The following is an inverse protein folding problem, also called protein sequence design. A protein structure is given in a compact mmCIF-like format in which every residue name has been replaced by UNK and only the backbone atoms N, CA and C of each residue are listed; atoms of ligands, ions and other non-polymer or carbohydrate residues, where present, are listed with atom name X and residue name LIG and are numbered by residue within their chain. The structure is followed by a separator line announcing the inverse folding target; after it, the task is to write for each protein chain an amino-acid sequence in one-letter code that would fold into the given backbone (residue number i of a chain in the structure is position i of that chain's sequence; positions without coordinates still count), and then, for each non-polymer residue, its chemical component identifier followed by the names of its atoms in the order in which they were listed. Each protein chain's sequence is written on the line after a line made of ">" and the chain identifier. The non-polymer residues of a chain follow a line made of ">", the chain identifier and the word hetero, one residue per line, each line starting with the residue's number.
data_IF_053562100954
#
_entry.id   IF_053562100954
#
_cell.length_a   1.000
_cell.length_b   1.000
_cell.length_c   1.000
_cell.angle_alpha   90.00
_cell.angle_beta   90.00
_cell.angle_gamma   90.00
#
_symmetry.space_group_name_H-M   'P 1'
#
loop_
_entity.id
_entity.type
_entity.pdbx_description
1 polymer ?
#
# COMPACT_ATOMS: atom_id res chain seq x y z
N UNK A 1 -39.36 -48.97 -34.77
CA UNK A 1 -38.60 -47.75 -34.24
C UNK A 1 -37.30 -47.71 -33.21
N UNK A 2 -37.33 -48.74 -32.71
CA UNK A 2 -36.53 -48.84 -31.38
C UNK A 2 -34.60 -48.59 -32.11
N UNK A 3 -34.94 -49.73 -33.37
CA UNK A 3 -33.42 -49.78 -33.76
C UNK A 3 -32.66 -48.85 -34.29
N UNK A 4 -33.28 -47.70 -35.05
CA UNK A 4 -33.00 -47.14 -35.39
C UNK A 4 -32.48 -45.84 -34.24
N UNK A 5 -32.65 -46.01 -33.10
CA UNK A 5 -32.47 -44.88 -32.15
C UNK A 5 -31.88 -45.28 -31.28
N UNK A 6 -31.53 -46.95 -31.35
CA UNK A 6 -29.68 -47.31 -30.78
C UNK A 6 -29.13 -46.83 -31.74
N UNK A 7 -28.79 -47.01 -32.72
CA UNK A 7 -28.13 -46.78 -34.09
C UNK A 7 -27.45 -45.01 -33.67
N UNK A 8 -28.76 -44.41 -33.69
CA UNK A 8 -27.82 -42.79 -33.62
C UNK A 8 -27.37 -42.63 -31.96
N UNK A 9 -27.19 -43.13 -31.10
CA UNK A 9 -26.71 -42.85 -29.68
C UNK A 9 -25.65 -43.78 -29.53
N UNK A 10 -25.34 -44.57 -30.17
CA UNK A 10 -23.90 -45.17 -30.94
C UNK A 10 -23.15 -44.27 -31.93
N UNK A 11 -23.91 -43.51 -32.66
CA UNK A 11 -22.87 -42.77 -33.75
C UNK A 11 -22.90 -41.66 -33.06
N UNK A 12 -23.49 -40.90 -31.94
CA UNK A 12 -23.47 -39.83 -31.06
C UNK A 12 -22.27 -39.92 -30.15
N UNK A 13 -22.06 -41.32 -29.78
CA UNK A 13 -21.11 -41.74 -28.75
C UNK A 13 -19.39 -41.80 -29.52
N UNK A 14 -19.66 -42.40 -30.37
CA UNK A 14 -18.27 -42.93 -31.10
C UNK A 14 -18.31 -41.58 -31.78
N UNK A 15 -18.91 -39.72 -32.32
CA UNK A 15 -18.67 -38.65 -32.42
C UNK A 15 -17.95 -38.33 -31.67
N UNK A 16 -18.70 -38.21 -30.20
CA UNK A 16 -18.43 -37.74 -28.88
C UNK A 16 -16.91 -38.67 -28.47
N UNK A 17 -16.85 -40.06 -28.82
CA UNK A 17 -15.68 -40.11 -28.24
C UNK A 17 -14.28 -39.63 -29.30
N UNK A 18 -14.73 -39.69 -30.73
CA UNK A 18 -13.91 -39.73 -31.56
C UNK A 18 -13.24 -37.70 -31.52
N UNK A 19 -14.02 -36.90 -30.96
CA UNK A 19 -13.98 -35.68 -31.00
C UNK A 19 -13.46 -35.35 -29.03
N UNK A 20 -13.13 -36.27 -28.45
CA UNK A 20 -12.45 -36.32 -27.45
C UNK A 20 -10.89 -37.03 -27.96
N UNK A 21 -10.38 -37.80 -28.75
CA UNK A 21 -9.24 -38.43 -29.29
C UNK A 21 -8.98 -37.02 -30.21
N UNK A 22 -9.05 -36.12 -30.64
CA UNK A 22 -8.78 -35.22 -31.98
C UNK A 22 -7.50 -34.16 -30.91
N UNK A 23 -6.99 -33.76 -30.01
CA UNK A 23 -5.93 -33.10 -29.68
C UNK A 23 -4.85 -33.81 -29.43
N UNK A 24 -4.42 -34.99 -29.50
CA UNK A 24 -3.51 -35.44 -29.37
C UNK A 24 -2.59 -35.50 -30.72
N UNK A 25 -2.50 -35.30 -31.93
CA UNK A 25 -1.89 -35.91 -32.56
C UNK A 25 -1.20 -35.16 -33.93
N UNK A 26 -1.49 -33.58 -33.65
CA UNK A 26 -0.70 -32.28 -34.06
C UNK A 26 0.76 -32.06 -34.03
N UNK A 27 1.44 -32.73 -32.61
CA UNK A 27 2.96 -32.48 -32.34
C UNK A 27 3.71 -33.55 -32.96
N UNK A 28 3.04 -34.78 -33.84
CA UNK A 28 3.96 -36.07 -33.98
C UNK A 28 5.08 -35.92 -35.09
N UNK A 29 4.65 -34.84 -35.66
CA UNK A 29 5.75 -35.00 -37.64
C UNK A 29 6.80 -33.16 -37.06
N UNK A 30 6.88 -32.37 -35.88
CA UNK A 30 8.35 -31.80 -36.13
C UNK A 30 9.29 -32.80 -35.76
N UNK A 31 10.61 -32.47 -36.69
CA UNK A 31 11.65 -33.14 -36.51
C UNK A 31 12.76 -32.24 -35.40
N UNK A 32 13.35 -32.57 -34.81
CA UNK A 32 14.36 -31.63 -34.25
C UNK A 32 14.68 -30.53 -34.83
N UNK A 33 14.72 -30.41 -35.95
CA UNK A 33 16.37 -29.82 -36.72
C UNK A 33 14.71 -28.75 -37.14
N UNK A 34 13.63 -29.07 -37.03
CA UNK A 34 12.91 -27.92 -37.76
C UNK A 34 12.79 -26.91 -36.43
N UNK A 35 12.31 -27.79 -35.18
CA UNK A 35 12.25 -26.54 -34.25
C UNK A 35 13.58 -25.65 -33.42
N UNK A 36 14.77 -26.24 -33.84
CA UNK A 36 16.01 -25.21 -33.73
C UNK A 36 16.19 -24.75 -34.61
N UNK A 37 15.48 -24.52 -35.67
CA UNK A 37 15.61 -23.45 -36.96
C UNK A 37 14.72 -22.17 -37.07
N UNK A 38 13.97 -22.61 -36.04
CA UNK A 38 12.90 -21.42 -35.30
C UNK A 38 13.73 -20.79 -34.35
N UNK A 39 14.63 -21.24 -33.57
CA UNK A 39 15.21 -20.60 -32.67
C UNK A 39 15.90 -19.27 -32.92
N UNK A 40 16.02 -17.99 -32.14
CA UNK A 40 16.71 -16.96 -32.50
C UNK A 40 18.59 -17.14 -32.34
N UNK A 41 19.34 -17.25 -32.97
CA UNK A 41 20.71 -17.25 -33.37
C UNK A 41 21.54 -16.58 -31.96
N UNK A 42 20.94 -15.82 -31.17
CA UNK A 42 21.46 -15.37 -29.92
C UNK A 42 20.51 -16.11 -28.86
N UNK A 43 19.66 -17.09 -28.88
CA UNK A 43 19.08 -17.64 -28.07
C UNK A 43 19.51 -19.22 -28.02
N UNK A 44 20.52 -19.86 -28.67
CA UNK A 44 20.84 -21.23 -29.16
C UNK A 44 21.98 -21.11 -28.17
N UNK A 45 23.14 -20.25 -28.39
CA UNK A 45 24.00 -21.04 -27.02
C UNK A 45 23.43 -21.40 -25.78
N UNK A 46 22.01 -20.26 -24.90
CA UNK A 46 21.64 -20.62 -23.84
C UNK A 46 20.64 -22.02 -23.73
N UNK A 47 19.97 -22.42 -25.15
CA UNK A 47 19.09 -23.84 -25.40
C UNK A 47 20.28 -24.72 -25.08
N UNK A 48 21.39 -25.04 -25.78
CA UNK A 48 22.55 -25.84 -25.96
C UNK A 48 22.81 -26.33 -24.37
N UNK A 49 23.51 -24.98 -24.00
CA UNK A 49 24.15 -25.07 -22.13
C UNK A 49 22.83 -25.52 -21.29
N UNK A 50 21.63 -25.15 -21.51
CA UNK A 50 20.59 -24.91 -20.66
C UNK A 50 20.14 -26.78 -20.77
N UNK A 51 20.26 -27.24 -21.58
CA UNK A 51 19.83 -28.69 -22.41
C UNK A 51 21.05 -29.79 -21.69
N UNK A 52 21.91 -29.30 -21.64
CA UNK A 52 23.16 -29.79 -21.55
C UNK A 52 23.50 -30.15 -19.86
N UNK A 53 23.02 -28.56 -19.09
CA UNK A 53 23.41 -28.74 -17.60
C UNK A 53 21.61 -29.26 -16.62
N UNK A 54 20.63 -29.04 -17.67
CA UNK A 54 19.76 -29.96 -17.33
C UNK A 54 19.05 -31.25 -17.59
N UNK A 55 20.84 -31.91 -18.29
CA UNK A 55 20.73 -33.73 -18.71
C UNK A 55 19.51 -33.64 -19.73
N UNK A 56 19.22 -32.70 -20.21
CA UNK A 56 17.77 -33.14 -21.91
C UNK A 56 18.45 -33.85 -22.47
N UNK A 57 17.78 -34.97 -22.66
CA UNK A 57 18.65 -35.80 -23.86
C UNK A 57 17.70 -35.39 -25.29
N UNK A 58 18.34 -35.16 -26.45
CA UNK A 58 18.27 -35.11 -27.56
C UNK A 58 17.88 -36.17 -28.29
N UNK A 59 17.07 -37.19 -27.84
CA UNK A 59 17.05 -38.32 -28.85
C UNK A 59 15.31 -38.72 -29.55
N UNK A 60 14.48 -37.77 -29.00
CA UNK A 60 13.39 -37.54 -29.72
C UNK A 60 12.63 -36.15 -28.86
N UNK A 61 11.50 -35.95 -29.84
CA UNK A 61 10.79 -35.00 -29.37
C UNK A 61 10.27 -34.88 -28.47
N UNK A 62 9.35 -35.58 -28.00
CA UNK A 62 8.91 -35.85 -26.63
C UNK A 62 9.73 -36.04 -25.73
N UNK A 63 10.82 -37.14 -25.81
CA UNK A 63 11.49 -36.70 -24.76
C UNK A 63 12.20 -35.58 -23.95
N UNK A 64 12.64 -34.01 -25.23
CA UNK A 64 13.26 -33.51 -25.08
C UNK A 64 11.81 -32.30 -24.25
N UNK A 65 10.77 -32.42 -25.08
CA UNK A 65 9.58 -31.25 -24.60
C UNK A 65 9.29 -31.51 -22.62
N UNK A 66 9.37 -32.88 -22.56
CA UNK A 66 9.00 -33.03 -21.62
C UNK A 66 9.94 -32.94 -20.72
N UNK A 67 11.07 -32.87 -20.71
CA UNK A 67 12.61 -32.57 -20.03
C UNK A 67 12.30 -30.66 -20.02
N UNK A 68 12.25 -30.01 -21.10
CA UNK A 68 12.03 -28.76 -21.10
C UNK A 68 10.77 -28.13 -20.80
N UNK A 69 10.01 -28.88 -20.69
CA UNK A 69 8.37 -28.21 -19.95
C UNK A 69 8.15 -28.27 -18.37
N UNK A 70 8.91 -29.48 -17.91
CA UNK A 70 8.82 -29.70 -16.61
C UNK A 70 9.66 -29.62 -15.72
N UNK A 71 10.71 -29.17 -15.86
CA UNK A 71 12.05 -28.62 -15.39
C UNK A 71 11.89 -27.51 -15.16
N UNK A 72 11.63 -26.75 -14.15
CA UNK A 72 11.07 -25.33 -14.02
C UNK A 72 12.28 -24.58 -14.17
N UNK A 73 13.43 -25.35 -13.18
CA UNK A 73 14.74 -24.58 -13.12
C UNK A 73 15.50 -24.40 -14.71
N UNK A 74 15.26 -25.49 -15.29
CA UNK A 74 15.81 -25.30 -16.65
C UNK A 74 15.22 -24.01 -17.47
N UNK A 75 13.64 -24.11 -17.35
CA UNK A 75 13.15 -23.14 -17.91
C UNK A 75 13.57 -21.65 -17.24
N UNK A 76 13.98 -21.49 -16.00
CA UNK A 76 14.17 -20.26 -15.63
C UNK A 76 15.35 -19.88 -16.02
N UNK A 77 16.71 -20.78 -15.91
CA UNK A 77 17.79 -20.35 -16.44
C UNK A 77 18.21 -19.79 -17.74
N UNK A 78 17.19 -20.97 -18.56
CA UNK A 78 16.93 -20.50 -19.70
C UNK A 78 16.45 -19.16 -20.32
N UNK A 79 15.63 -18.67 -19.94
CA UNK A 79 14.49 -17.33 -19.17
C UNK A 79 15.69 -16.15 -19.36
N UNK A 80 16.29 -16.44 -18.13
CA UNK A 80 17.46 -15.75 -17.88
C UNK A 80 18.37 -15.25 -18.88
N UNK A 81 18.83 -16.42 -19.09
CA UNK A 81 19.74 -16.41 -19.92
C UNK A 81 19.91 -15.60 -21.35
N UNK A 82 18.55 -15.95 -22.45
CA UNK A 82 17.90 -14.76 -23.15
C UNK A 82 17.64 -13.95 -23.09
N UNK A 83 17.11 -13.85 -21.66
CA UNK A 83 16.97 -12.02 -21.10
C UNK A 83 18.45 -11.16 -21.41
N UNK A 84 19.33 -11.73 -20.97
CA UNK A 84 20.83 -10.94 -21.15
C UNK A 84 21.58 -11.29 -22.09
N UNK A 85 21.14 -12.02 -23.58
CA UNK A 85 22.30 -12.12 -24.58
C UNK A 85 21.09 -11.67 -25.26
N UNK A 86 20.25 -11.45 -25.71
CA UNK A 86 19.07 -11.58 -26.49
C UNK A 86 18.40 -9.77 -26.73
N UNK A 87 18.04 -9.45 -27.69
CA UNK A 87 17.07 -8.29 -28.01
C UNK A 87 16.17 -8.42 -27.45
N UNK A 88 14.84 -7.45 -27.23
CA UNK A 88 13.17 -8.06 -26.76
C UNK A 88 12.76 -8.31 -27.84
N UNK A 89 12.84 -8.56 -29.25
CA UNK A 89 12.29 -8.92 -30.46
C UNK A 89 12.51 -10.16 -30.08
N UNK A 90 13.75 -11.10 -30.09
CA UNK A 90 14.08 -12.15 -29.84
C UNK A 90 13.76 -12.66 -28.72
N UNK A 91 13.62 -12.12 -27.50
CA UNK A 91 13.29 -12.75 -26.43
C UNK A 91 11.55 -13.20 -26.66
N UNK A 92 10.85 -12.19 -26.98
CA UNK A 92 9.83 -12.44 -27.72
C UNK A 92 9.25 -13.32 -28.22
N UNK A 93 10.16 -13.82 -29.38
CA UNK A 93 10.02 -14.62 -30.59
C UNK A 93 10.90 -16.28 -29.46
N UNK A 94 11.02 -16.34 -28.68
CA UNK A 94 12.10 -17.68 -28.14
C UNK A 94 10.43 -17.83 -27.19
N UNK A 95 10.22 -16.99 -26.48
CA UNK A 95 8.90 -16.91 -25.63
C UNK A 95 7.83 -17.56 -26.25
N UNK A 96 7.75 -17.39 -27.25
CA UNK A 96 6.55 -17.47 -27.93
C UNK A 96 6.63 -18.67 -28.51
N UNK A 97 7.76 -19.31 -29.08
CA UNK A 97 8.22 -20.65 -29.35
C UNK A 97 8.40 -22.19 -27.74
N UNK A 98 8.85 -21.16 -26.94
CA UNK A 98 9.05 -22.26 -25.52
C UNK A 98 7.18 -22.33 -25.49
N UNK A 99 6.74 -21.13 -25.33
CA UNK A 99 4.73 -21.48 -25.14
C UNK A 99 4.53 -22.33 -26.06
N UNK A 100 4.32 -22.32 -27.21
CA UNK A 100 3.92 -23.80 -28.46
C UNK A 100 4.12 -25.06 -28.05
N UNK A 101 5.39 -24.63 -27.95
CA UNK A 101 6.02 -26.01 -27.32
C UNK A 101 5.55 -26.90 -26.32
N UNK A 102 5.33 -26.16 -25.02
CA UNK A 102 4.90 -26.43 -23.61
C UNK A 102 3.12 -26.10 -23.69
N UNK A 103 2.60 -25.95 -24.75
CA UNK A 103 1.47 -25.89 -24.63
C UNK A 103 0.83 -26.88 -23.50
N UNK A 104 0.69 -28.22 -23.73
CA UNK A 104 0.50 -29.27 -23.32
C UNK A 104 0.56 -29.45 -21.46
N UNK A 105 1.58 -29.00 -21.39
CA UNK A 105 2.15 -29.09 -19.92
C UNK A 105 1.46 -27.86 -18.83
N UNK A 106 0.99 -28.72 -17.70
CA UNK A 106 0.66 -27.97 -16.56
C UNK A 106 1.56 -26.64 -16.26
N UNK A 107 1.21 -25.42 -15.76
CA UNK A 107 1.74 -24.08 -16.20
C UNK A 107 1.52 -23.54 -14.11
N UNK A 108 2.56 -23.67 -13.48
CA UNK A 108 2.26 -23.15 -12.26
C UNK A 108 1.56 -22.08 -12.56
N UNK A 109 0.89 -21.31 -11.31
CA UNK A 109 0.14 -20.17 -11.24
C UNK A 109 0.00 -19.39 -9.83
N UNK A 110 0.36 -18.23 -9.56
CA UNK A 110 0.31 -17.42 -8.63
C UNK A 110 -0.92 -16.74 -8.48
N UNK A 111 -1.67 -16.54 -9.77
CA UNK A 111 -2.77 -15.58 -10.25
C UNK A 111 -4.11 -16.05 -9.18
N UNK A 112 -4.32 -17.35 -8.78
CA UNK A 112 -5.29 -17.54 -7.92
C UNK A 112 -5.19 -16.64 -6.57
N UNK A 113 -3.90 -16.91 -5.96
CA UNK A 113 -3.63 -16.21 -4.73
C UNK A 113 -3.32 -14.79 -4.64
N UNK A 114 -2.82 -14.34 -5.68
CA UNK A 114 -3.23 -12.85 -6.02
C UNK A 114 -4.87 -12.20 -5.59
N UNK A 115 -5.38 -12.81 -7.15
CA UNK A 115 -6.88 -12.74 -6.81
C UNK A 115 -7.81 -12.74 -5.71
N UNK A 116 -7.59 -13.67 -5.10
CA UNK A 116 -8.58 -13.96 -3.76
C UNK A 116 -8.03 -12.76 -2.45
N UNK A 117 -6.92 -12.65 -2.80
CA UNK A 117 -6.85 -11.72 -1.99
C UNK A 117 -6.93 -10.62 -1.46
N UNK A 118 -7.05 -9.69 -3.05
CA UNK A 118 -7.43 -8.47 -3.52
C UNK A 118 -9.08 -8.18 -3.93
N UNK A 119 -9.36 -9.23 -3.94
CA UNK A 119 -11.25 -9.42 -3.31
C UNK A 119 -11.20 -9.40 -2.08
N UNK A 120 -10.58 -10.64 -1.06
CA UNK A 120 -11.34 -10.47 0.37
C UNK A 120 -10.92 -8.95 0.71
N UNK A 121 -9.84 -8.72 0.93
CA UNK A 121 -9.43 -7.05 1.21
C UNK A 121 -10.21 -5.94 0.48
N UNK A 122 -10.43 -5.73 -0.45
CA UNK A 122 -11.89 -5.31 -0.93
C UNK A 122 -13.43 -5.32 -0.26
N UNK A 123 -13.43 -6.72 -0.48
CA UNK A 123 -14.59 -7.00 0.32
C UNK A 123 -15.17 -6.74 1.98
N UNK A 124 -13.92 -6.71 2.48
CA UNK A 124 -13.81 -6.15 3.97
C UNK A 124 -13.52 -4.50 4.15
N UNK A 125 -12.92 -3.76 3.44
CA UNK A 125 -13.03 -2.72 2.95
C UNK A 125 -14.25 -1.52 2.51
N UNK A 126 -14.62 -2.10 1.65
CA UNK A 126 -16.05 -1.29 1.30
C UNK A 126 -17.02 -1.21 2.88
N UNK A 127 -17.44 -2.50 3.51
CA UNK A 127 -18.41 -2.41 4.64
C UNK A 127 -18.16 -1.72 5.96
N UNK A 128 -16.44 -1.52 5.82
CA UNK A 128 -16.14 -0.84 7.23
C UNK A 128 -16.55 0.90 6.78
N UNK A 129 -15.57 0.93 5.52
CA UNK A 129 -16.02 2.89 5.07
C UNK A 129 -17.15 2.76 4.91
N UNK A 130 -18.53 2.46 4.94
CA UNK A 130 -19.36 2.47 4.83
C UNK A 130 -20.35 2.62 6.14
N UNK A 131 -19.92 1.37 6.91
CA UNK A 131 -19.83 2.14 8.62
C UNK A 131 -19.56 3.03 9.41
N UNK A 132 -18.42 3.42 8.57
CA UNK A 132 -17.65 4.88 9.30
C UNK A 132 -18.75 5.80 8.88
N UNK A 133 -19.08 5.87 7.55
CA UNK A 133 -19.51 7.07 6.63
C UNK A 133 -21.41 7.24 7.64
N UNK A 134 -21.92 5.68 7.59
CA UNK A 134 -23.03 6.21 8.24
C UNK A 134 -23.04 6.49 10.12
N UNK A 135 -21.99 6.24 10.52
CA UNK A 135 -21.77 6.32 12.36
C UNK A 135 -21.18 7.93 12.12
N UNK A 136 -20.79 8.48 11.17
CA UNK A 136 -20.64 9.88 11.33
C UNK A 136 -21.86 10.78 10.84
N UNK A 137 -22.60 10.06 9.91
CA UNK A 137 -23.97 10.79 9.59
C UNK A 137 -24.58 10.69 10.83
N UNK A 138 -24.89 9.86 11.25
CA UNK A 138 -25.72 9.42 12.77
C UNK A 138 -25.19 10.42 13.61
N UNK A 139 -24.06 10.60 13.71
CA UNK A 139 -23.54 11.60 14.84
C UNK A 139 -23.39 12.82 14.65
N UNK A 140 -22.98 13.00 13.97
CA UNK A 140 -22.22 14.82 12.93
C UNK A 140 -23.45 15.09 12.23
N UNK A 141 -24.32 14.34 11.94
CA UNK A 141 -25.09 14.73 10.39
C UNK A 141 -24.39 15.41 9.42
N UNK A 142 -23.50 15.53 9.41
CA UNK A 142 -22.20 15.94 8.10
C UNK A 142 -20.95 15.04 8.29
N UNK A 143 -20.26 14.96 7.21
CA UNK A 143 -19.03 14.24 6.62
C UNK A 143 -17.94 15.56 6.60
N UNK A 144 -16.48 15.06 7.52
CA UNK A 144 -15.38 15.89 7.33
C UNK A 144 -14.60 15.63 5.99
N UNK A 145 -14.04 16.25 6.21
CA UNK A 145 -12.60 16.26 4.88
C UNK A 145 -11.92 14.82 5.26
N UNK A 146 -11.55 14.33 6.84
CA UNK A 146 -11.24 12.97 6.86
C UNK A 146 -12.06 11.84 6.69
N UNK A 147 -13.48 11.93 6.06
CA UNK A 147 -14.10 10.98 5.78
C UNK A 147 -14.14 10.86 4.04
N UNK A 148 -13.83 12.26 3.40
CA UNK A 148 -14.18 12.30 2.38
C UNK A 148 -13.03 11.33 1.43
N UNK A 149 -11.57 11.88 2.63
CA UNK A 149 -10.35 11.09 2.35
C UNK A 149 -10.34 9.42 2.13
N UNK A 150 -10.97 9.26 2.78
CA UNK A 150 -11.03 7.97 2.99
C UNK A 150 -11.90 7.55 2.07
N UNK A 151 -12.74 7.72 1.71
CA UNK A 151 -13.83 7.62 0.86
C UNK A 151 -13.23 7.17 -0.75
N UNK A 152 -12.33 8.36 -0.64
CA UNK A 152 -11.37 8.71 -2.09
C UNK A 152 -10.59 7.58 -2.17
N UNK A 153 -9.41 7.81 -0.93
CA UNK A 153 -8.42 6.31 -1.21
C UNK A 153 -9.91 4.77 -1.33
N UNK A 154 -10.15 4.64 -0.85
CA UNK A 154 -10.85 3.35 -1.33
C UNK A 154 -11.72 2.68 -2.48
N UNK A 155 -11.97 4.27 -3.12
CA UNK A 155 -12.54 4.18 -4.92
C UNK A 155 -10.81 3.49 -4.99
N UNK A 156 -9.80 4.39 -4.88
CA UNK A 156 -9.02 4.16 -5.40
C UNK A 156 -8.56 2.64 -5.47
N UNK A 157 -8.37 2.26 -4.16
CA UNK A 157 -8.08 0.86 -4.09
C UNK A 157 -8.83 -0.13 -4.58
N UNK A 158 -9.99 0.07 -5.08
CA UNK A 158 -11.38 -0.76 -5.83
C UNK A 158 -10.83 -0.79 -7.11
N UNK A 159 -10.31 0.29 -7.65
CA UNK A 159 -9.62 0.51 -8.81
C UNK A 159 -8.45 -0.38 -9.15
N UNK A 160 -7.53 0.00 -7.83
CA UNK A 160 -6.30 -0.42 -8.13
C UNK A 160 -6.28 -2.52 -7.87
N UNK A 161 -7.30 -2.74 -7.00
CA UNK A 161 -7.66 -4.36 -6.67
C UNK A 161 -8.07 -4.63 -7.93
N UNK A 162 -9.42 -3.98 -8.92
CA UNK A 162 -9.69 -4.19 -10.84
C UNK A 162 -8.92 -4.67 -11.29
N UNK A 163 -7.63 -3.40 -11.71
CA UNK A 163 -6.21 -3.77 -12.03
C UNK A 163 -5.84 -5.09 -11.61
N UNK A 164 -5.29 -5.51 -10.74
CA UNK A 164 -4.55 -6.60 -10.33
C UNK A 164 -5.10 -7.47 -10.39
N UNK A 165 -6.52 -7.72 -10.33
CA UNK A 165 -7.87 -9.18 -11.17
C UNK A 165 -7.60 -8.56 -12.29
N UNK A 166 -7.33 -7.85 -13.47
CA UNK A 166 -7.53 -7.86 -14.91
C UNK A 166 -5.97 -8.58 -15.17
N UNK A 167 -4.87 -8.11 -14.63
CA UNK A 167 -3.74 -8.62 -14.45
C UNK A 167 -3.35 -9.55 -14.84
N UNK A 168 -4.50 -10.64 -13.57
CA UNK A 168 -4.35 -11.93 -13.54
C UNK A 168 -5.00 -12.65 -14.79
N UNK A 169 -5.66 -12.17 -15.15
CA UNK A 169 -6.49 -12.90 -16.46
C UNK A 169 -5.30 -12.86 -17.63
N UNK A 170 -4.55 -11.75 -17.34
CA UNK A 170 -3.94 -11.83 -18.81
C UNK A 170 -1.94 -12.26 -18.26
N UNK A 171 -1.64 -13.32 -17.00
CA UNK A 171 -0.48 -13.97 -17.35
C UNK A 171 -0.10 -13.38 -16.21
N UNK A 172 -0.64 -12.00 -15.17
CA UNK A 172 0.30 -11.84 -13.94
C UNK A 172 0.31 -13.15 -12.78
N UNK A 173 1.61 -13.27 -12.02
CA UNK A 173 1.08 -14.72 -11.40
C UNK A 173 1.67 -16.07 -12.45
N UNK A 174 2.29 -15.96 -13.22
CA UNK A 174 2.85 -16.89 -14.19
C UNK A 174 4.37 -16.44 -14.23
N UNK A 175 4.80 -17.32 -14.50
CA UNK A 175 6.59 -17.45 -14.72
C UNK A 175 6.24 -16.46 -15.98
N UNK A 176 7.41 -15.95 -15.94
CA UNK A 176 7.84 -14.59 -17.58
C UNK A 176 7.73 -15.35 -18.32
N UNK A 177 8.44 -16.59 -18.84
CA UNK A 177 8.52 -17.18 -19.78
C UNK A 177 6.91 -18.23 -20.15
N UNK A 178 6.38 -18.33 -19.21
CA UNK A 178 4.67 -18.64 -19.53
C UNK A 178 3.62 -17.31 -19.98
N UNK A 179 4.10 -16.43 -19.86
CA UNK A 179 3.47 -15.01 -20.13
C UNK A 179 3.01 -15.32 -21.75
N UNK A 180 1.98 -14.82 -21.88
CA UNK A 180 2.06 -14.44 -23.81
C UNK A 180 2.20 -13.29 -24.00
N UNK A 181 3.36 -12.99 -25.13
CA UNK A 181 3.89 -11.81 -25.44
C UNK A 181 3.44 -11.28 -26.14
N UNK A 182 2.06 -11.51 -26.77
CA UNK A 182 1.27 -10.44 -27.10
C UNK A 182 0.24 -9.67 -26.13
N UNK A 183 0.15 -10.37 -24.75
CA UNK A 183 0.01 -9.63 -23.87
C UNK A 183 0.39 -8.99 -23.15
N UNK A 184 1.81 -8.81 -23.11
CA UNK A 184 3.14 -8.25 -22.54
C UNK A 184 3.24 -6.99 -22.40
N UNK A 185 2.81 -6.42 -22.96
CA UNK A 185 2.70 -4.85 -23.40
C UNK A 185 1.25 -4.58 -22.25
N UNK A 186 0.47 -5.14 -22.47
CA UNK A 186 -0.81 -4.67 -21.73
C UNK A 186 -0.67 -5.17 -20.32
N UNK A 187 0.21 -6.33 -19.85
CA UNK A 187 0.64 -6.54 -18.54
C UNK A 187 1.20 -5.27 -18.01
N UNK A 188 2.18 -4.75 -18.64
CA UNK A 188 3.51 -3.97 -17.99
C UNK A 188 2.51 -2.82 -17.88
N UNK A 189 1.41 -2.06 -18.48
CA UNK A 189 0.42 -0.77 -18.16
C UNK A 189 -0.48 -1.06 -16.96
N UNK A 190 -0.90 -2.20 -16.78
CA UNK A 190 -1.39 -2.33 -15.93
C UNK A 190 -0.68 -1.93 -14.96
N UNK A 191 0.52 -2.84 -14.44
CA UNK A 191 1.30 -2.99 -13.58
C UNK A 191 1.89 -1.15 -13.24
N UNK A 192 2.65 -0.89 -14.10
CA UNK A 192 2.55 0.58 -14.57
C UNK A 192 1.23 1.48 -14.21
N UNK A 193 -0.10 1.38 -14.41
CA UNK A 193 -1.51 1.74 -13.52
C UNK A 193 -1.31 1.93 -12.33
N UNK A 194 -1.20 0.30 -11.60
CA UNK A 194 -0.95 -0.33 -10.29
C UNK A 194 -0.24 0.81 -9.49
N UNK A 195 1.36 1.07 -10.04
CA UNK A 195 2.04 2.13 -9.17
C UNK A 195 1.91 2.57 -8.93
N UNK A 196 0.81 3.86 -10.22
CA UNK A 196 0.34 5.01 -9.83
C UNK A 196 -0.87 5.09 -8.54
N UNK A 197 -1.82 4.35 -9.07
CA UNK A 197 -2.62 4.09 -7.81
C UNK A 197 -2.32 3.84 -6.49
N UNK A 198 -1.26 2.81 -5.86
CA UNK A 198 -0.36 2.93 -4.84
C UNK A 198 -0.08 3.96 -4.45
N UNK A 199 0.56 5.02 -5.18
CA UNK A 199 1.06 6.16 -4.27
C UNK A 199 -0.02 7.13 -3.93
N UNK A 200 -1.34 7.00 -5.04
CA UNK A 200 -2.37 7.74 -4.35
C UNK A 200 -3.26 7.67 -3.38
N UNK A 201 -3.54 6.25 -3.00
CA UNK A 201 -4.05 5.58 -2.15
C UNK A 201 -3.13 5.84 -0.80
N UNK A 202 -2.14 5.66 -0.62
CA UNK A 202 -1.25 5.67 0.38
C UNK A 202 -1.55 7.22 0.72
N UNK A 203 -0.73 8.09 -0.19
CA UNK A 203 -1.21 9.59 0.53
C UNK A 203 -2.44 9.85 0.87
N UNK A 204 -3.79 9.59 0.26
CA UNK A 204 -4.88 9.90 0.98
C UNK A 204 -5.30 9.41 2.29
N UNK A 205 -5.22 7.79 2.34
CA UNK A 205 -5.11 7.27 3.41
C UNK A 205 -4.74 7.62 4.38
N UNK A 206 -3.15 8.36 4.62
CA UNK A 206 -2.34 8.83 5.57
C UNK A 206 -2.87 10.10 5.66
N UNK A 207 -3.44 11.62 4.77
CA UNK A 207 -4.44 12.26 4.65
C UNK A 207 -4.99 12.58 5.65
N UNK A 208 -5.96 10.98 5.84
CA UNK A 208 -6.78 11.00 6.27
C UNK A 208 -6.74 10.91 8.17
N UNK A 209 -5.85 9.91 8.44
CA UNK A 209 -5.47 9.74 9.42
C UNK A 209 -5.04 11.00 10.05
N UNK A 210 -3.58 11.93 9.60
CA UNK A 210 -3.32 13.14 10.34
C UNK A 210 -4.86 14.28 10.72
N UNK A 211 -5.92 14.31 9.35
CA UNK A 211 -7.05 15.15 9.92
C UNK A 211 -8.01 14.74 10.61
N UNK A 212 -7.99 13.19 11.11
CA UNK A 212 -8.37 12.62 12.16
C UNK A 212 -7.85 13.47 13.38
N UNK A 213 -6.46 12.89 13.55
CA UNK A 213 -5.50 13.46 14.76
C UNK A 213 -5.93 15.07 15.25
N UNK A 214 -6.09 15.60 14.23
CA UNK A 214 -6.18 16.80 13.90
C UNK A 214 -7.48 17.80 14.77
N UNK A 215 -8.50 16.90 14.27
CA UNK A 215 -9.99 17.38 14.94
C UNK A 215 -9.60 16.12 16.60
N UNK A 216 -9.06 15.45 16.85
CA UNK A 216 -9.14 14.57 17.69
C UNK A 216 -8.01 15.32 18.92
N UNK A 217 -7.22 16.30 18.40
CA UNK A 217 -6.23 17.16 19.37
C UNK A 217 -6.62 18.83 19.10
N UNK A 218 -7.85 19.23 18.72
CA UNK A 218 -8.03 20.49 18.64
C UNK A 218 -7.53 21.46 19.17
N UNK A 219 -7.04 20.94 20.98
CA UNK A 219 -6.97 22.57 21.54
C UNK A 219 -5.14 22.26 22.00
N UNK A 220 -4.35 21.83 21.22
CA UNK A 220 -3.26 21.57 21.17
C UNK A 220 -2.52 22.76 19.89
N UNK A 221 -2.34 23.92 19.72
CA UNK A 221 -1.48 24.76 18.99
C UNK A 221 -0.57 24.19 18.28
N UNK A 222 0.61 23.98 19.29
CA UNK A 222 2.13 23.46 18.50
C UNK A 222 1.44 22.16 17.35
N UNK A 223 0.71 21.20 18.03
CA UNK A 223 0.59 20.04 17.59
C UNK A 223 -0.32 20.02 16.17
N UNK A 224 -1.51 21.26 16.33
CA UNK A 224 -1.67 21.91 15.08
C UNK A 224 -0.74 22.05 13.63
N UNK A 225 -0.38 22.98 14.04
CA UNK A 225 1.06 23.27 13.30
C UNK A 225 1.73 21.85 12.52
N UNK A 226 2.21 20.99 13.55
CA UNK A 226 3.04 19.94 13.40
C UNK A 226 2.16 19.01 12.09
N UNK A 227 0.98 18.78 12.13
CA UNK A 227 0.09 18.01 11.60
C UNK A 227 0.26 18.68 10.11
N UNK A 228 -0.23 20.11 10.40
CA UNK A 228 -0.06 20.66 8.89
C UNK A 228 1.29 20.86 8.06
N UNK A 229 1.78 20.91 8.54
CA UNK A 229 3.47 20.85 7.99
C UNK A 229 4.00 19.38 7.76
N UNK A 230 3.37 18.43 8.41
CA UNK A 230 3.54 17.01 8.01
C UNK A 230 2.61 16.44 6.78
N UNK A 231 1.24 17.20 6.69
CA UNK A 231 0.40 17.00 5.62
C UNK A 231 1.14 17.31 4.32
N UNK A 232 2.06 19.03 4.72
CA UNK A 232 2.17 19.38 3.83
C UNK A 232 3.31 18.61 2.61
N UNK A 233 4.62 17.94 3.83
CA UNK A 233 5.09 16.83 3.13
C UNK A 233 4.98 16.10 2.49
N UNK A 234 3.58 14.96 3.42
CA UNK A 234 3.27 14.26 2.62
C UNK A 234 2.97 14.37 1.28
N UNK A 235 1.97 15.64 1.00
CA UNK A 235 1.32 15.60 -0.45
C UNK A 235 2.96 15.84 -1.28
N UNK A 236 3.81 16.63 -0.54
CA UNK A 236 5.35 17.05 -1.74
C UNK A 236 5.38 16.11 -1.98
N UNK A 237 5.64 15.08 -1.31
CA UNK A 237 6.24 13.54 -1.14
C UNK A 237 5.65 12.92 -2.42
N UNK A 238 4.54 12.62 -2.14
CA UNK A 238 3.52 11.69 -2.52
C UNK A 238 3.21 12.59 -4.77
N UNK A 239 3.23 13.80 -4.64
CA UNK A 239 3.78 14.49 -5.80
C UNK A 239 5.19 14.34 -6.61
N UNK A 240 6.35 14.29 -5.59
CA UNK A 240 7.53 14.10 -6.21
C UNK A 240 7.67 12.62 -7.09
N UNK A 241 7.32 11.77 -5.83
CA UNK A 241 7.37 10.12 -6.64
C UNK A 241 6.15 9.70 -7.23
N UNK A 242 4.60 10.43 -7.68
CA UNK A 242 4.00 10.49 -9.13
C UNK A 242 4.97 10.84 -10.30
N UNK A 243 5.00 11.88 -10.20
CA UNK A 243 6.13 12.42 -11.09
C UNK A 243 7.56 11.25 -11.60
N UNK A 244 7.87 11.08 -10.32
CA UNK A 244 8.88 10.20 -10.83
C UNK A 244 8.59 8.28 -11.44
N UNK A 245 7.42 8.44 -11.29
CA UNK A 245 7.13 7.20 -11.62
C UNK A 245 6.13 7.21 -13.23
N UNK A 246 5.35 8.31 -13.09
CA UNK A 246 4.96 8.61 -13.99
C UNK A 246 6.29 8.90 -15.65
N UNK A 247 7.36 9.35 -15.04
CA UNK A 247 8.32 9.77 -15.87
C UNK A 247 9.59 8.81 -15.86
N UNK A 248 9.40 7.60 -15.51
CA UNK A 248 10.37 6.60 -15.39
C UNK A 248 11.21 6.18 -16.61
N UNK A 249 10.97 6.13 -17.33
CA UNK A 249 11.20 6.91 -18.96
C UNK A 249 10.37 7.84 -19.78
N UNK A 250 11.50 8.10 -20.53
CA UNK A 250 11.64 9.02 -21.88
C UNK A 250 12.14 8.04 -23.27
N UNK A 251 10.82 7.79 -23.98
CA UNK A 251 9.89 8.64 -23.83
C UNK A 251 8.84 8.00 -23.12
N UNK A 252 7.82 8.49 -22.63
CA UNK A 252 7.28 7.56 -21.26
C UNK A 252 6.40 6.23 -22.09
N UNK A 253 6.09 6.27 -23.15
CA UNK A 253 5.74 4.86 -23.94
C UNK A 253 6.59 3.89 -24.00
N UNK A 254 7.92 4.48 -23.73
CA UNK A 254 8.63 3.27 -23.38
C UNK A 254 8.89 2.91 -22.63
N UNK A 255 8.15 2.77 -21.67
CA UNK A 255 7.96 1.78 -19.75
C UNK A 255 7.57 0.49 -20.53
N UNK A 256 6.67 0.61 -21.78
CA UNK A 256 6.35 -0.71 -22.15
C UNK A 256 6.15 -0.93 -23.69
N UNK A 257 6.86 0.03 -24.39
CA UNK A 257 7.86 -0.52 -25.38
C UNK A 257 8.89 -0.80 -25.33
N UNK A 258 9.54 -2.09 -25.16
CA UNK A 258 10.47 -2.37 -24.94
C UNK A 258 11.29 -2.62 -25.92
N UNK A 259 10.73 -1.90 -27.35
CA UNK A 259 11.80 -2.20 -28.57
C UNK A 259 12.08 -1.04 -28.96
N UNK A 260 11.89 0.32 -28.24
CA UNK A 260 12.12 1.41 -28.82
C UNK A 260 13.78 1.44 -28.42
N UNK A 261 14.10 1.92 -29.37
CA UNK A 261 15.83 2.50 -29.36
C UNK A 261 16.20 3.57 -28.61
N UNK A 262 15.34 4.93 -28.65
CA UNK A 262 15.72 5.51 -28.19
C UNK A 262 14.97 5.35 -26.23
N UNK A 263 14.72 4.21 -25.72
CA UNK A 263 14.39 4.03 -24.50
C UNK A 263 15.95 4.39 -23.77
N UNK A 264 15.66 5.54 -22.82
CA UNK A 264 16.14 6.23 -21.62
C UNK A 264 15.39 6.22 -20.37
N UNK A 265 15.77 4.82 -19.56
CA UNK A 265 14.84 4.98 -18.39
C UNK A 265 15.52 5.28 -16.86
N UNK A 266 15.04 5.64 -15.99
CA UNK A 266 15.50 6.00 -14.75
C UNK A 266 15.65 4.60 -13.89
N UNK A 267 16.99 4.22 -12.91
CA UNK A 267 16.79 3.33 -11.97
C UNK A 267 15.39 3.25 -10.92
N UNK A 268 14.42 1.78 -11.64
CA UNK A 268 13.10 1.58 -10.99
C UNK A 268 13.80 1.60 -9.51
N UNK A 269 14.44 0.59 -9.46
CA UNK A 269 14.85 -0.11 -8.11
C UNK A 269 15.53 0.88 -7.31
N UNK A 270 15.76 2.17 -7.88
CA UNK A 270 16.39 3.17 -6.76
C UNK A 270 15.15 3.94 -6.28
N UNK A 271 14.34 4.07 -7.53
CA UNK A 271 12.93 5.04 -7.04
C UNK A 271 11.91 3.85 -6.01
N UNK A 272 11.79 2.70 -5.86
CA UNK A 272 10.97 1.62 -5.93
C UNK A 272 11.63 2.14 -4.22
N UNK A 273 12.88 1.87 -3.65
CA UNK A 273 13.01 1.62 -2.82
C UNK A 273 13.44 2.72 -1.77
N UNK A 274 13.68 3.80 -2.42
CA UNK A 274 13.84 5.46 -2.08
C UNK A 274 12.61 5.34 -1.21
N UNK A 275 11.52 5.05 -2.29
CA UNK A 275 9.86 5.14 -2.21
C UNK A 275 9.13 4.46 -0.78
N UNK A 276 10.21 3.43 -0.91
CA UNK A 276 9.42 2.26 -0.11
C UNK A 276 9.86 2.94 1.93
N UNK A 277 11.50 3.64 1.79
CA UNK A 277 11.70 3.74 3.35
C UNK A 277 11.28 5.24 3.35
N UNK A 278 10.55 6.23 2.50
CA UNK A 278 10.56 6.99 2.80
C UNK A 278 8.62 6.75 3.67
N UNK A 279 8.13 5.80 2.78
CA UNK A 279 6.70 5.24 3.28
C UNK A 279 6.83 4.95 4.64
N UNK A 280 8.19 3.91 5.27
CA UNK A 280 8.28 3.52 6.47
C UNK A 280 8.63 4.69 7.59
N UNK A 281 9.37 5.50 7.21
CA UNK A 281 9.48 7.03 7.88
C UNK A 281 8.04 7.85 8.00
N UNK A 282 7.13 7.83 7.31
CA UNK A 282 6.08 8.49 7.27
C UNK A 282 5.45 7.76 8.49
N UNK A 283 4.68 6.46 7.86
CA UNK A 283 4.08 5.98 8.92
C UNK A 283 4.51 5.45 10.57
N UNK A 284 5.91 5.85 10.90
CA UNK A 284 6.67 5.86 12.18
C UNK A 284 5.98 7.10 12.93
N UNK A 285 6.26 8.08 11.58
CA UNK A 285 5.92 9.65 12.65
C UNK A 285 4.68 9.85 12.57
N UNK A 286 3.71 9.10 11.88
CA UNK A 286 2.16 9.40 12.03
C UNK A 286 2.12 8.53 13.32
N UNK A 287 2.70 7.70 13.42
CA UNK A 287 2.52 6.28 14.78
C UNK A 287 3.35 7.51 16.03
N UNK A 288 4.13 7.88 16.16
CA UNK A 288 4.93 8.84 17.27
C UNK A 288 4.19 10.18 17.01
N UNK A 289 3.67 10.88 16.65
CA UNK A 289 3.06 12.35 16.32
C UNK A 289 2.18 12.54 17.73
N UNK A 290 1.00 11.40 17.71
CA UNK A 290 0.06 11.81 18.60
C UNK A 290 0.48 10.93 20.16
N UNK A 291 1.92 10.45 20.31
CA UNK A 291 2.42 10.16 21.62
C UNK A 291 2.31 11.16 23.09
N UNK A 292 2.96 12.47 22.57
CA UNK A 292 3.36 13.27 23.50
C UNK A 292 1.84 13.95 24.44
N UNK A 293 0.72 14.17 23.15
CA UNK A 293 -0.04 14.38 23.56
C UNK A 293 -1.06 13.07 24.33
N UNK A 294 -1.09 12.01 24.17
CA UNK A 294 -1.63 11.05 25.28
C UNK A 294 -1.20 11.06 26.59
N UNK A 295 0.08 11.08 26.42
CA UNK A 295 0.97 11.07 27.74
C UNK A 295 0.54 11.94 28.61
N UNK A 296 0.17 13.34 28.25
CA UNK A 296 -0.59 14.57 29.24
C UNK A 296 -1.87 14.31 29.48
N UNK A 297 -2.52 13.47 28.89
CA UNK A 297 -3.85 13.09 28.76
C UNK A 297 -4.31 12.48 29.91
N UNK A 298 -5.09 12.70 30.57
CA UNK A 298 -5.36 11.58 32.10
C UNK A 298 -6.95 11.20 31.49
N UNK A 299 -6.68 9.69 30.27
CA UNK A 299 -7.45 9.13 29.73
C UNK A 299 -8.25 8.24 30.17
N UNK A 300 -9.72 8.12 30.60
CA UNK A 300 -10.20 6.94 30.72
C UNK A 300 -10.29 5.67 30.44
N UNK A 301 -9.71 4.40 30.88
CA UNK A 301 -9.63 2.86 30.49
C UNK A 301 -10.33 2.85 29.30
N UNK A 302 -11.82 2.85 29.21
CA UNK A 302 -12.43 2.81 27.68
C UNK A 302 -11.39 4.00 26.55
N UNK A 303 -11.16 4.90 26.46
CA UNK A 303 -10.44 5.92 25.89
C UNK A 303 -9.27 4.94 25.68
N UNK A 304 -8.29 5.02 26.33
CA UNK A 304 -7.03 4.17 26.57
C UNK A 304 -7.21 2.87 25.57
N UNK A 305 -8.01 1.77 25.99
CA UNK A 305 -8.24 0.86 24.76
C UNK A 305 -8.45 0.89 23.47
N UNK A 306 -9.15 1.65 23.18
CA UNK A 306 -9.16 2.26 21.47
C UNK A 306 -8.23 3.33 20.92
N UNK A 307 -7.38 3.72 21.84
CA UNK A 307 -5.98 4.06 21.58
C UNK A 307 -5.03 3.26 21.73
N UNK A 308 -5.02 1.78 22.27
CA UNK A 308 -4.25 1.24 22.33
C UNK A 308 -4.18 0.07 20.63
N UNK A 309 -5.81 0.23 20.36
CA UNK A 309 -6.02 -0.94 19.10
C UNK A 309 -5.47 0.02 18.08
N UNK A 310 -5.71 1.32 17.94
CA UNK A 310 -4.94 2.18 16.95
C UNK A 310 -3.37 1.61 16.77
N UNK A 311 -3.26 2.24 18.19
CA UNK A 311 -1.57 1.80 17.97
C UNK A 311 -0.89 0.23 17.38
N UNK A 312 -1.52 -0.54 17.87
CA UNK A 312 -1.35 -1.64 17.06
C UNK A 312 -2.15 -2.24 15.67
N UNK A 313 -2.70 -1.48 15.21
CA UNK A 313 -2.82 -1.23 13.93
C UNK A 313 -1.58 -0.66 12.97
N UNK A 314 -1.38 0.71 13.31
CA UNK A 314 -0.37 1.36 13.04
C UNK A 314 1.14 0.51 12.85
N UNK A 315 1.60 -0.06 14.34
CA UNK A 315 2.29 -1.01 14.49
C UNK A 315 2.27 -2.05 12.96
N UNK A 316 1.34 -2.74 12.86
CA UNK A 316 1.10 -3.57 11.98
C UNK A 316 1.14 -2.96 10.61
N UNK A 317 0.76 -1.85 10.53
CA UNK A 317 0.91 -1.16 9.05
C UNK A 317 2.13 -0.73 8.71
N UNK A 318 3.24 -0.72 10.09
CA UNK A 318 4.88 -0.06 9.95
C UNK A 318 5.69 -1.63 9.40
N UNK A 319 4.80 -2.57 10.05
CA UNK A 319 5.75 -4.26 9.71
C UNK A 319 5.39 -4.58 8.65
N UNK A 320 3.99 -4.19 7.69
CA UNK A 320 3.82 -4.74 6.54
C UNK A 320 4.58 -3.91 5.43
N UNK A 321 4.60 -2.56 6.24
CA UNK A 321 6.03 -1.95 4.63
C UNK A 321 6.68 -2.12 4.92
N UNK A 322 7.43 -2.54 6.08
CA UNK A 322 9.22 -3.03 6.33
C UNK A 322 9.14 -4.75 5.80
N UNK A 323 7.71 -5.75 5.81
CA UNK A 323 8.02 -6.44 4.66
C UNK A 323 8.05 -6.68 3.25
N UNK A 324 6.91 -5.56 2.84
CA UNK A 324 7.06 -4.88 1.02
C UNK A 324 8.57 -4.62 0.77
N UNK A 325 9.05 -3.56 1.78
CA UNK A 325 10.48 -3.30 1.36
C UNK A 325 11.40 -4.27 1.44
N UNK A 326 11.12 -5.75 2.16
CA UNK A 326 12.28 -7.12 1.84
C UNK A 326 12.00 -7.46 0.46
N UNK A 327 10.70 -7.82 0.34
CA UNK A 327 10.70 -8.40 -1.58
C UNK A 327 10.85 -7.18 -2.47
N UNK A 328 10.84 -6.31 -2.27
CA UNK A 328 11.62 -5.39 -3.20
C UNK A 328 12.84 -5.71 -3.52
N UNK A 329 13.61 -5.77 -2.09
CA UNK A 329 15.12 -5.66 -2.17
C UNK A 329 15.77 -7.27 -2.48
N UNK A 330 14.38 -8.11 -2.52
CA UNK A 330 15.02 -9.69 -2.72
C UNK A 330 14.65 -9.54 -4.25
N UNK A 331 13.54 -9.23 -4.53
CA UNK A 331 13.23 -9.25 -5.92
C UNK A 331 13.48 -8.18 -7.58
N UNK A 332 14.19 -7.12 -6.42
CA UNK A 332 14.84 -5.88 -7.96
C UNK A 332 15.66 -6.57 -8.69
N UNK A 333 16.38 -7.71 -8.77
CA UNK A 333 17.39 -8.48 -9.51
C UNK A 333 16.59 -9.44 -10.33
N UNK A 334 15.57 -9.88 -9.98
CA UNK A 334 14.79 -10.92 -10.68
C UNK A 334 14.56 -10.79 -12.08
N UNK A 335 14.45 -11.97 -13.14
CA UNK A 335 14.05 -12.09 -14.13
C UNK A 335 13.14 -12.51 -14.66
N UNK A 336 12.00 -13.07 -13.54
CA UNK A 336 11.02 -13.56 -12.96
C UNK A 336 10.23 -12.59 -12.34
N UNK A 337 9.64 -10.99 -13.28
CA UNK A 337 9.04 -10.43 -12.91
C UNK A 337 7.53 -10.35 -12.38
N UNK A 338 7.06 -11.29 -13.51
CA UNK A 338 5.71 -11.97 -13.09
C UNK A 338 5.20 -12.54 -11.85
N UNK A 339 6.36 -13.17 -11.43
CA UNK A 339 5.91 -14.49 -10.39
C UNK A 339 6.18 -13.73 -9.37
N UNK A 340 7.48 -13.05 -9.01
CA UNK A 340 8.18 -12.51 -8.13
C UNK A 340 7.48 -11.30 -7.36
N UNK A 341 6.94 -10.76 -8.61
CA UNK A 341 5.95 -9.64 -8.14
C UNK A 341 4.85 -9.64 -7.21
N UNK A 342 4.82 -10.64 -7.16
CA UNK A 342 3.34 -11.23 -6.93
C UNK A 342 2.87 -10.72 -5.01
N UNK A 343 4.60 -11.18 -4.69
CA UNK A 343 4.58 -10.63 -3.07
C UNK A 343 4.88 -9.86 -2.73
N UNK A 344 5.25 -8.79 -3.72
CA UNK A 344 5.26 -7.53 -3.51
C UNK A 344 3.86 -6.67 -3.64
N UNK A 345 2.94 -7.13 -4.70
CA UNK A 345 1.50 -6.47 -4.84
C UNK A 345 0.73 -6.80 -3.80
N UNK A 346 0.61 -8.13 -3.55
CA UNK A 346 0.17 -8.43 -2.32
C UNK A 346 0.33 -7.92 -0.55
N UNK A 347 1.45 -7.70 -0.26
CA UNK A 347 2.06 -6.66 1.25
C UNK A 347 1.80 -5.56 0.49
N UNK A 348 1.67 -5.07 -0.87
CA UNK A 348 1.15 -3.50 -0.96
C UNK A 348 -0.52 -3.68 -0.87
N UNK A 349 -0.75 -4.41 -1.06
CA UNK A 349 -2.52 -4.35 -0.77
C UNK A 349 -2.89 -4.11 0.69
N UNK A 350 -2.48 -5.31 1.37
CA UNK A 350 -2.22 -5.64 3.06
C UNK A 350 -1.99 -3.99 3.83
N UNK A 351 -0.62 -3.97 3.25
CA UNK A 351 -0.44 -1.98 3.58
C UNK A 351 -1.44 -0.80 3.76
N UNK A 352 -2.08 -1.05 2.25
CA UNK A 352 -3.26 -0.28 1.82
C UNK A 352 -5.14 -0.53 2.85
N UNK A 353 -4.80 -1.32 2.81
CA UNK A 353 -5.97 -1.97 3.41
C UNK A 353 -5.61 -1.69 4.91
N UNK A 354 -4.98 -1.83 5.78
CA UNK A 354 -4.13 -1.44 7.47
C UNK A 354 -4.39 -0.51 7.01
N UNK A 355 -4.18 0.92 6.52
CA UNK A 355 -3.68 1.81 6.48
C UNK A 355 -5.28 2.99 6.67
N UNK A 356 -6.50 1.99 5.90
CA UNK A 356 -7.57 2.78 5.37
C UNK A 356 -8.50 2.06 6.60
N UNK A 357 -8.52 0.91 7.33
CA UNK A 357 -8.94 0.29 8.82
C UNK A 357 -8.50 1.15 9.63
N UNK A 358 -6.90 2.02 10.02
CA UNK A 358 -6.09 2.81 11.01
C UNK A 358 -7.15 3.88 11.00
N UNK A 359 -7.90 4.78 9.98
CA UNK A 359 -8.21 5.67 9.34
C UNK A 359 -9.99 5.41 10.06
N UNK A 360 -10.48 4.46 9.89
CA UNK A 360 -12.06 3.88 10.06
C UNK A 360 -11.97 3.54 11.35
N UNK A 361 -11.60 2.90 11.61
CA UNK A 361 -12.12 2.20 13.15
C UNK A 361 -12.12 3.23 14.26
N UNK A 362 -11.75 4.29 14.36
CA UNK A 362 -12.02 5.36 15.26
C UNK A 362 -13.52 6.29 15.78
N UNK A 363 -13.28 5.94 14.01
CA UNK A 363 -15.34 6.73 13.83
C UNK A 363 -16.13 5.51 13.92
N UNK A 364 -16.07 4.10 13.86
CA UNK A 364 -16.78 3.38 14.71
C UNK A 364 -17.21 3.28 16.08
N UNK A 365 -16.81 3.78 16.94
CA UNK A 365 -16.56 3.58 18.29
C UNK A 365 -18.05 4.07 18.51
N UNK A 366 -19.13 4.74 18.08
CA UNK A 366 -19.81 5.48 18.41
C UNK A 366 -21.57 3.90 17.89
N UNK A 367 -20.83 3.64 17.32
CA UNK A 367 -21.81 2.72 16.41
C UNK A 367 -21.35 1.38 17.21
N UNK A 368 -20.82 0.62 17.32
CA UNK A 368 -19.99 -0.20 18.53
C UNK A 368 -20.94 -0.27 19.90
N UNK A 369 -20.47 1.09 20.54
CA UNK A 369 -21.41 1.40 21.93
C UNK A 369 -22.64 0.61 21.76
N UNK A 370 -23.71 1.42 20.29
CA UNK A 370 -25.14 1.51 19.87
C UNK A 370 -25.74 -0.48 20.00
N UNK A 371 -24.62 -0.91 19.23
CA UNK A 371 -24.75 -2.03 19.11
C UNK A 371 -24.57 -2.94 20.38
N UNK A 372 -23.24 -3.17 20.91
CA UNK A 372 -22.88 -3.50 22.33
C UNK A 372 -23.63 -3.51 23.68
N UNK A 373 -24.71 -2.32 23.40
CA UNK A 373 -25.21 -2.08 24.40
C UNK A 373 -26.67 -2.98 23.83
N UNK A 374 -27.69 -2.65 22.01
CA UNK A 374 -28.73 -4.09 21.80
C UNK A 374 -28.15 -5.30 22.31
N UNK A 375 -26.87 -5.56 21.99
CA UNK A 375 -26.28 -7.30 22.45
C UNK A 375 -26.48 -7.53 23.65
N UNK A 376 -26.35 -6.50 24.61
CA UNK A 376 -26.16 -7.17 26.47
C UNK A 376 -24.55 -7.65 26.89
N UNK A 377 -23.84 -7.38 25.53
CA UNK A 377 -22.73 -7.16 26.04
C UNK A 377 -21.44 -6.20 27.27
N UNK A 378 -22.76 -5.04 27.49
CA UNK A 378 -22.40 -4.15 28.14
C UNK A 378 -23.32 -4.35 29.55
N UNK A 379 -22.04 -4.75 30.95
CA UNK A 379 -22.70 -4.93 32.29
C UNK A 379 -23.61 -3.62 32.39
N UNK A 380 -24.54 -3.97 33.49
CA UNK A 380 -25.76 -2.96 33.62
C UNK A 380 -25.02 -2.11 35.01
N UNK A 381 -24.25 -1.24 34.49
CA UNK A 381 -23.77 -0.13 35.21
C UNK A 381 -23.61 0.94 34.77
N UNK A 382 -24.48 1.91 34.20
CA UNK A 382 -24.67 3.12 34.35
C UNK A 382 -26.17 3.44 33.65
N UNK A 383 -27.18 4.38 33.84
CA UNK A 383 -28.35 4.84 33.44
C UNK A 383 -28.29 5.36 31.67
N UNK A 384 -28.90 4.74 30.95
CA UNK A 384 -28.87 5.09 29.58
C UNK A 384 -29.70 6.55 29.47
N UNK A 385 -28.79 7.81 29.56
CA UNK A 385 -29.35 9.25 29.51
C UNK A 385 -29.71 8.83 27.90
N UNK A 386 -30.92 9.07 27.04
CA UNK A 386 -31.59 9.22 26.50
C UNK A 386 -30.46 10.62 25.47
N UNK A 387 -29.32 9.57 24.71
CA UNK A 387 -28.41 10.42 23.15
C UNK A 387 -28.84 11.20 22.96
N UNK A 388 -30.59 11.52 22.62
CA UNK A 388 -30.87 12.83 21.96
C UNK A 388 -30.95 14.28 22.54
N UNK A 389 -31.42 13.87 24.15
CA UNK A 389 -31.31 15.97 24.98
C UNK A 389 -29.79 16.33 25.30
N UNK A 390 -29.06 15.57 25.06
CA UNK A 390 -27.22 15.82 25.84
C UNK A 390 -26.88 16.11 24.82
N UNK A 391 -26.99 16.46 23.27
CA UNK A 391 -26.50 16.77 22.18
C UNK A 391 -27.19 17.93 21.79
N UNK A 392 -28.47 18.12 22.02
CA UNK A 392 -29.18 19.20 21.64
C UNK A 392 -28.62 20.76 22.74
N UNK A 393 -28.31 20.30 23.83
CA UNK A 393 -27.36 21.16 25.11
C UNK A 393 -26.44 21.43 24.90
N UNK A 394 -25.62 20.69 24.49
CA UNK A 394 -24.26 21.44 24.24
C UNK A 394 -24.20 22.31 22.83
N UNK A 395 -25.10 22.03 22.17
CA UNK A 395 -25.12 23.17 20.77
C UNK A 395 -25.70 24.43 21.00
N UNK A 396 -26.57 24.46 21.73
CA UNK A 396 -27.30 25.82 22.40
C UNK A 396 -26.48 26.69 23.24
N UNK A 397 -25.74 25.82 23.85
CA UNK A 397 -24.80 27.12 25.03
C UNK A 397 -23.53 27.43 24.66
N UNK A 398 -23.05 26.57 23.36
CA UNK A 398 -22.02 27.71 22.53
C UNK A 398 -22.87 29.28 21.74
N UNK A 399 -23.72 28.61 21.03
CA UNK A 399 -24.42 29.91 20.60
C UNK A 399 -25.34 30.78 21.53
N UNK A 400 -25.13 30.64 22.70
CA UNK A 400 -26.09 31.98 23.90
C UNK A 400 -24.71 32.76 24.04
N UNK A 401 -23.71 32.11 24.38
CA UNK A 401 -22.34 32.45 24.71
C UNK A 401 -21.97 34.15 23.13
N UNK A 402 -22.25 33.56 21.89
CA UNK A 402 -21.77 34.44 20.67
C UNK A 402 -23.27 35.47 20.67
N UNK A 403 -24.31 35.64 20.97
CA UNK A 403 -25.42 36.14 20.96
C UNK A 403 -25.51 37.36 21.93
N UNK A 404 -24.69 37.71 23.21
CA UNK A 404 -25.02 38.32 23.73
C UNK A 404 -23.96 39.59 23.92
N UNK A 405 -23.54 39.59 22.64
CA UNK A 405 -22.08 40.52 22.33
C UNK A 405 -22.86 42.05 21.72
N UNK A 406 -24.14 42.40 21.93
CA UNK A 406 -24.25 43.59 20.80
C UNK A 406 -24.10 44.69 22.00
N UNK A 407 -23.39 45.42 21.29
CA UNK A 407 -23.54 47.27 22.59
C UNK A 407 -24.70 47.87 22.09
N UNK A 408 -25.38 47.80 23.28
CA UNK A 408 -26.15 48.91 23.44
C UNK A 408 -25.70 50.06 23.98
N UNK A 409 -25.50 51.10 22.90
CA UNK A 409 -25.82 52.32 22.56
C UNK A 409 -27.26 52.83 23.04
N UNK A 410 -27.40 53.38 24.72
CA UNK A 410 -28.20 54.61 24.86
C UNK A 410 -27.68 55.32 26.13
N UNK A 411 -27.78 56.40 25.24
CA UNK A 411 -27.01 57.62 26.13
C UNK A 411 -28.58 58.86 26.57
N UNK A 412 -28.20 58.57 28.38
CA UNK A 412 -29.10 59.10 28.65
C UNK A 412 -28.20 60.21 29.64
N UNK A 413 -28.04 61.25 29.46
CA UNK A 413 -28.05 62.32 30.70
C UNK A 413 -28.94 62.35 32.21
N UNK A 414 -28.48 62.65 33.03
CA UNK A 414 -28.75 62.92 34.04
C UNK A 414 -28.13 63.44 35.38
N UNK A 415 -27.85 64.90 35.99
CA UNK A 415 -26.35 64.95 37.34
C UNK A 415 -26.82 64.73 38.52
N UNK A 416 -26.47 64.71 39.19
CA UNK A 416 -26.75 65.02 40.76
C UNK A 416 -25.27 65.18 41.60
N UNK A 417 -25.03 65.60 41.66
CA UNK A 417 -23.66 66.09 42.46
C UNK A 417 -22.93 65.74 43.85
N UNK A 418 -22.26 66.14 44.41
CA UNK A 418 -21.08 65.86 45.47
C UNK A 418 -21.25 65.35 46.93
N UNK A 419 -21.10 64.00 47.62
CA UNK A 419 -20.41 64.43 48.99
C UNK A 419 -18.96 63.36 49.29
N UNK A 420 -18.16 64.25 49.93
CA UNK A 420 -16.97 63.88 50.32
C UNK A 420 -17.02 63.04 51.49
N UNK A 421 -16.39 62.37 51.64
CA UNK A 421 -15.96 60.89 52.50
C UNK A 421 -14.19 60.38 52.69
N UNK A 422 -13.37 60.94 53.16
CA UNK A 422 -12.13 60.54 53.94
C UNK A 422 -12.48 59.26 54.21
N UNK A 423 -10.98 58.35 54.15
CA UNK A 423 -10.79 57.68 54.95
C UNK A 423 -9.19 57.28 54.28
N UNK A 424 -8.17 57.06 54.80
CA UNK A 424 -6.66 57.16 54.54
C UNK A 424 -6.47 55.76 55.17
N UNK A 425 -5.32 54.75 53.83
CA UNK A 425 -4.73 53.78 54.47
C UNK A 425 -3.74 53.18 53.49
N UNK A 426 -2.74 52.83 53.72
CA UNK A 426 -1.52 52.81 52.72
C UNK A 426 -0.61 51.54 51.98
N UNK A 427 -0.24 52.03 51.27
CA UNK A 427 -0.12 51.08 50.07
C UNK A 427 0.90 50.06 50.80
N UNK A 428 1.32 48.92 50.59
CA UNK A 428 2.92 48.78 50.56
C UNK A 428 3.53 48.41 48.91
N UNK A 429 4.90 48.89 48.60
CA UNK A 429 5.42 48.89 47.99
C UNK A 429 6.08 47.88 47.21
N UNK A 430 6.58 48.08 46.26
CA UNK A 430 7.34 47.24 45.09
C UNK A 430 8.73 46.89 45.27
N UNK A 431 9.13 45.64 44.88
CA UNK A 431 10.26 44.95 44.63
C UNK A 431 10.77 44.61 43.64
N UNK A 432 11.07 45.56 42.88
CA UNK A 432 11.80 45.22 41.77
C UNK A 432 13.48 44.84 41.88
N UNK A 433 14.09 43.42 41.96
CA UNK A 433 15.41 43.03 41.66
C UNK A 433 15.85 43.15 40.54
N UNK A 434 16.32 43.77 39.64
CA UNK A 434 17.59 43.70 38.56
C UNK A 434 18.82 42.90 39.56
N UNK A 435 19.09 41.79 38.13
CA UNK A 435 20.30 40.76 38.67
C UNK A 435 21.38 41.34 37.33
N UNK A 436 22.36 41.75 37.61
CA UNK A 436 23.65 41.94 36.92
C UNK A 436 24.74 41.07 36.94
N UNK A 437 24.88 40.73 35.71
CA UNK A 437 26.37 40.20 35.53
C UNK A 437 27.60 39.90 36.14
N UNK A 438 28.12 38.69 36.52
CA UNK A 438 29.16 38.42 37.25
C UNK A 438 29.69 37.27 36.98
N UNK A 439 30.94 37.12 36.25
CA UNK A 439 32.02 35.98 36.28
C UNK A 439 32.39 34.87 36.81
N UNK A 440 32.61 33.61 37.03
CA UNK A 440 33.81 33.22 37.72
C UNK A 440 33.83 31.52 38.02
N UNK A 441 34.48 31.07 38.02
CA UNK A 441 35.16 29.88 37.95
C UNK A 441 34.63 28.17 38.42
N UNK A 442 35.38 27.70 37.72
CA UNK A 442 35.24 26.15 37.70
C UNK A 442 35.42 25.23 38.94
N UNK A 443 34.31 24.37 38.75
CA UNK A 443 34.71 23.03 39.59
C UNK A 443 33.84 21.95 38.79
N UNK A 444 34.93 21.01 38.70
CA UNK A 444 34.86 19.31 38.16
C UNK A 444 33.85 18.92 39.04
N UNK A 445 32.73 18.34 38.08
CA UNK A 445 32.44 16.83 39.40
C UNK A 445 32.26 16.13 38.05
N UNK A 446 33.13 14.75 38.08
CA UNK A 446 33.06 13.67 36.56
C UNK A 446 32.00 12.83 36.92
N UNK A 447 31.42 12.64 35.89
CA UNK A 447 30.39 11.15 35.81
C UNK A 447 30.97 10.23 35.11
N UNK A 448 30.66 9.63 35.35
CA UNK A 448 31.61 7.84 35.16
C UNK A 448 30.69 7.80 33.54
N UNK A 449 31.73 7.26 32.71
CA UNK A 449 31.79 6.87 31.12
C UNK A 449 30.78 5.38 31.32
N UNK A 450 29.69 5.31 30.70
CA UNK A 450 28.81 4.40 30.22
C UNK A 450 29.23 4.04 28.30
N UNK A 451 30.75 3.17 28.33
CA UNK A 451 30.77 3.03 26.75
C UNK A 451 30.09 1.86 26.73
N UNK A 452 29.00 2.06 25.56
CA UNK A 452 28.11 0.92 24.80
C UNK A 452 28.62 1.46 23.29
N UNK A 453 29.38 0.59 22.88
CA UNK A 453 30.06 1.16 21.42
C UNK A 453 28.93 0.17 20.88
N UNK A 454 27.94 1.59 19.68
CA UNK A 454 27.59 0.75 19.04
C UNK A 454 28.55 0.98 17.18
N UNK A 455 29.01 0.00 17.01
CA UNK A 455 29.64 -0.12 15.60
C UNK A 455 28.53 -0.08 14.69
N UNK A 456 28.29 1.34 14.36
CA UNK A 456 27.71 1.77 12.90
C UNK A 456 28.28 1.41 11.63
N UNK A 457 29.47 1.08 11.66
CA UNK A 457 30.30 1.57 10.55
C UNK A 457 30.05 0.12 9.36
N UNK A 458 30.01 -1.00 9.88
CA UNK A 458 29.87 -2.20 8.93
C UNK A 458 28.95 -2.83 8.02
N UNK A 459 27.97 -1.52 8.22
CA UNK A 459 26.50 -1.96 7.00
C UNK A 459 26.63 -1.31 5.67
N UNK A 460 27.19 0.20 6.28
CA UNK A 460 27.60 0.98 4.51
C UNK A 460 28.81 0.54 3.69
N UNK A 461 29.64 -0.24 4.23
CA UNK A 461 30.48 -1.03 3.70
C UNK A 461 30.12 -1.96 2.44
N UNK A 462 29.04 -2.41 2.91
CA UNK A 462 28.75 -4.03 2.10
C UNK A 462 27.68 -3.21 0.77
N UNK A 463 26.63 -1.92 1.10
CA UNK A 463 25.77 -1.58 0.46
C UNK A 463 26.77 -0.75 -1.09
N UNK A 464 27.89 -0.19 -0.39
CA UNK A 464 28.67 0.51 -1.50
C UNK A 464 29.40 -0.10 -2.68
N UNK A 465 29.54 -1.68 -1.90
CA UNK A 465 30.60 -2.50 -3.21
C UNK A 465 29.23 -3.23 -4.26
N UNK A 466 28.18 -3.33 -3.94
CA UNK A 466 27.27 -3.87 -4.50
C UNK A 466 26.94 -2.94 -6.16
N UNK A 467 27.45 -1.65 -5.95
CA UNK A 467 26.64 -0.53 -6.71
C UNK A 467 28.07 -0.02 -7.66
N UNK A 468 28.88 -0.92 -8.25
CA UNK A 468 29.56 -0.89 -9.63
C UNK A 468 29.00 -0.95 -10.75
N UNK A 469 28.77 -0.20 -12.00
CA UNK A 469 28.05 -0.89 -13.08
C UNK A 469 29.60 -1.59 -13.67
N UNK A 470 28.91 -2.84 -14.02
CA UNK A 470 29.43 -3.00 -15.44
C UNK A 470 28.92 -2.98 -16.71
#
# INVERSE_FOLDING_TARGET
>A
MATNMRRRQLDLLVLFLLAFLHPVTAVTNQTISSLVSQVPSCAMPCLLTGLEDGGCKLTSVPVLTDCLCTNITLQAELSACVQKKCFFTDQTRSATLQRDICEAYPKESRAREARVIAICLSVITFPVVLLRCISRWMVTQRLWWDDWMVVFSTVLLATMAGVQIAGTDIGFGLHYWNVDPRQSVRLIQLFYAGQQLYILVQVFAKISILLFFSRVFASARWFQVAIRCFIGVLVVHGVVYLFLVVFECTPVSSTWDLADPNRSCSNLAAIAYSGALFSIVEDLAILALPIPEIIQLELSVRKRFALALLFSLGIFACATSMIRLKFIIMFSASLDVTWDNVDIVIWSLIELFCAILCASLPALRPLLRSLGAKFGLTSRGSAAVPLRKSMMNYGNDRFREISDFTPSTDITMSPVGPKSGDIRGPLPSAVLKTFSSTSGHNESIGFPELTAGWQTTTLWSHVAHTMRPQ
#
